data_IF_339635699892
#
_entry.id   IF_339635699892
#
_cell.length_a   1.000
_cell.length_b   1.000
_cell.length_c   1.000
_cell.angle_alpha   90.00
_cell.angle_beta   90.00
_cell.angle_gamma   90.00
#
_symmetry.space_group_name_H-M   'P 1'
#
loop_
_entity.id
_entity.type
_entity.pdbx_description
1 polymer ?
#
# COMPACT_ATOMS: atom_id res chain seq x y z
N UNK A 1 -7.02 -17.52 -9.07
CA UNK A 1 -7.11 -16.13 -8.72
C UNK A 1 -5.51 -15.79 -8.89
N UNK A 2 -5.67 -14.15 -8.85
CA UNK A 2 -4.00 -13.63 -8.72
C UNK A 2 -3.72 -13.13 -7.11
N UNK A 3 -2.69 -13.55 -7.23
CA UNK A 3 -1.70 -12.74 -5.68
C UNK A 3 -2.02 -11.28 -5.55
N UNK A 4 -1.65 -10.73 -4.56
CA UNK A 4 -1.52 -9.61 -4.20
C UNK A 4 -0.67 -9.06 -5.14
N UNK A 5 0.82 -9.52 -5.37
CA UNK A 5 2.23 -8.87 -5.96
C UNK A 5 1.51 -8.86 -7.18
N UNK A 6 0.88 -9.54 -8.09
CA UNK A 6 0.70 -9.61 -9.27
C UNK A 6 -0.90 -8.59 -9.63
N UNK A 7 -1.06 -7.96 -8.69
CA UNK A 7 -2.51 -6.89 -8.82
C UNK A 7 -1.69 -5.65 -8.52
N UNK A 8 -0.27 -5.56 -7.66
CA UNK A 8 -0.28 -4.06 -7.16
C UNK A 8 -0.25 -3.05 -8.16
N UNK A 9 0.35 -3.62 -9.54
CA UNK A 9 0.86 -2.41 -10.73
C UNK A 9 -0.95 -1.96 -10.47
N UNK A 10 -1.78 -2.27 -10.94
CA UNK A 10 -3.42 -1.99 -11.14
C UNK A 10 -3.58 -0.98 -10.27
N UNK A 11 -3.42 -1.28 -8.82
CA UNK A 11 -3.78 -0.94 -7.45
C UNK A 11 -3.21 0.37 -7.23
N UNK A 12 -1.90 0.49 -7.67
CA UNK A 12 -1.10 1.92 -7.71
C UNK A 12 -1.71 2.69 -8.92
N UNK A 13 -1.92 1.91 -10.12
CA UNK A 13 -2.32 2.68 -11.37
C UNK A 13 -3.84 3.30 -10.93
N UNK A 14 -5.05 2.43 -10.34
CA UNK A 14 -6.22 2.78 -10.13
C UNK A 14 -6.28 3.64 -8.90
N UNK A 15 -5.70 3.87 -7.55
CA UNK A 15 -5.33 4.76 -6.91
C UNK A 15 -4.80 6.04 -7.85
N UNK A 16 -4.07 6.30 -8.29
CA UNK A 16 -3.40 7.47 -9.22
C UNK A 16 -4.43 8.09 -10.00
N UNK A 17 -5.17 7.37 -10.56
CA UNK A 17 -6.43 7.82 -11.56
C UNK A 17 -7.30 8.86 -10.81
N UNK A 18 -8.00 7.87 -9.72
CA UNK A 18 -8.97 8.64 -8.47
C UNK A 18 -8.61 9.55 -8.37
N UNK A 19 -7.07 9.86 -7.61
CA UNK A 19 -6.44 10.78 -6.97
C UNK A 19 -6.04 12.31 -7.82
N UNK A 20 -6.25 12.27 -8.85
CA UNK A 20 -6.06 13.10 -10.18
C UNK A 20 -7.63 13.73 -10.70
N UNK A 21 -8.44 12.50 -10.18
CA UNK A 21 -9.83 12.71 -9.99
C UNK A 21 -10.18 14.07 -9.67
N UNK A 22 -11.05 15.44 -10.25
CA UNK A 22 -11.93 16.66 -9.52
C UNK A 22 -12.79 16.23 -8.26
N UNK A 23 -13.09 14.79 -8.27
CA UNK A 23 -14.25 13.93 -6.89
C UNK A 23 -13.42 13.34 -5.95
N UNK A 24 -13.34 13.99 -4.89
CA UNK A 24 -13.33 13.24 -3.42
C UNK A 24 -13.35 12.32 -3.47
N UNK A 25 -14.93 11.74 -3.59
CA UNK A 25 -15.67 11.14 -3.07
C UNK A 25 -15.23 9.65 -3.45
N UNK A 26 -14.97 9.70 -4.58
CA UNK A 26 -13.81 8.71 -5.60
C UNK A 26 -13.27 8.04 -5.36
N UNK A 27 -12.08 9.51 -4.90
CA UNK A 27 -10.67 9.10 -4.24
C UNK A 27 -10.69 8.73 -2.88
N UNK A 28 -11.45 8.94 -1.68
CA UNK A 28 -11.93 8.38 -0.65
C UNK A 28 -12.35 6.65 -0.98
N UNK A 29 -13.37 6.65 -1.31
CA UNK A 29 -13.54 5.11 -2.12
C UNK A 29 -12.16 4.46 -2.19
N UNK A 30 -11.87 4.61 -3.54
CA UNK A 30 -10.54 4.37 -3.94
C UNK A 30 -9.16 4.02 -2.71
N UNK A 31 -8.88 4.67 -1.87
CA UNK A 31 -8.38 4.64 -1.30
C UNK A 31 -8.57 4.28 0.15
N UNK A 32 -9.58 3.69 0.57
CA UNK A 32 -9.77 2.58 1.47
C UNK A 32 -10.20 1.17 0.93
N UNK A 33 -10.46 0.98 -0.54
CA UNK A 33 -10.35 -0.05 -1.25
C UNK A 33 -9.23 -0.65 -1.46
N UNK A 34 -8.17 0.60 -1.64
CA UNK A 34 -6.66 0.37 -1.64
C UNK A 34 -6.23 0.01 -0.27
N UNK A 35 -6.58 0.54 1.03
CA UNK A 35 -5.90 0.20 2.01
C UNK A 35 -6.85 -1.38 2.27
N UNK A 36 -7.65 -1.68 2.57
CA UNK A 36 -8.19 -3.00 2.45
C UNK A 36 -7.19 -4.01 1.79
N UNK A 37 -7.39 -3.70 0.85
CA UNK A 37 -5.94 -4.83 0.15
C UNK A 37 -4.28 -4.88 0.21
N UNK A 38 -4.35 -3.91 0.77
CA UNK A 38 -3.14 -3.36 1.42
C UNK A 38 -2.93 -4.43 2.90
N UNK A 39 -4.33 -4.06 3.12
CA UNK A 39 -4.00 -5.36 4.56
C UNK A 39 -4.13 -6.79 4.23
N UNK A 40 -4.99 -7.58 2.63
CA UNK A 40 -4.91 -8.42 2.69
C UNK A 40 -3.60 -9.13 2.35
N UNK A 41 -2.93 -7.75 1.99
CA UNK A 41 -0.91 -8.36 1.30
C UNK A 41 -0.04 -8.16 2.05
N UNK A 42 -0.70 -7.58 3.36
CA UNK A 42 0.45 -7.72 4.35
C UNK A 42 0.14 -8.69 5.74
N UNK A 43 -0.56 -9.82 5.35
CA UNK A 43 -1.12 -11.12 5.51
C UNK A 43 -0.85 -12.28 4.67
N UNK A 44 -0.05 -11.72 3.61
CA UNK A 44 0.51 -12.66 2.32
C UNK A 44 2.08 -13.19 2.80
N UNK A 45 2.19 -14.55 2.36
CA UNK A 45 3.82 -14.33 2.21
C UNK A 45 4.54 -13.48 1.31
N UNK A 46 5.90 -13.54 1.82
CA UNK A 46 6.86 -12.99 0.97
C UNK A 46 6.76 -13.41 -0.68
N UNK A 47 6.59 -12.59 -1.56
CA UNK A 47 6.75 -13.47 -3.12
C UNK A 47 7.79 -14.39 -3.24
N UNK A 48 7.30 -15.77 -3.84
CA UNK A 48 8.40 -16.61 -4.29
C UNK A 48 8.91 -16.46 -5.21
N UNK A 49 9.93 -17.19 -6.38
CA UNK A 49 10.76 -17.02 -7.49
C UNK A 49 9.30 -17.61 -8.76
N UNK A 50 9.06 -18.59 -8.07
CA UNK A 50 7.41 -19.17 -9.27
C UNK A 50 6.53 -18.38 -8.76
N UNK A 51 5.99 -17.26 -8.24
CA UNK A 51 4.95 -16.65 -8.39
C UNK A 51 5.46 -15.47 -9.19
N UNK A 52 6.31 -14.83 -9.03
CA UNK A 52 7.16 -14.06 -10.09
C UNK A 52 7.04 -14.75 -11.84
N UNK A 53 7.33 -16.03 -11.64
CA UNK A 53 7.42 -16.95 -12.74
C UNK A 53 6.12 -16.58 -13.64
N UNK A 54 4.83 -17.13 -12.37
CA UNK A 54 3.79 -17.75 -12.82
C UNK A 54 3.04 -16.68 -13.08
N UNK A 55 3.39 -15.09 -12.47
CA UNK A 55 2.16 -13.73 -13.70
C UNK A 55 3.27 -13.47 -14.59
N UNK A 56 4.51 -13.47 -14.96
CA UNK A 56 5.19 -12.71 -15.56
C UNK A 56 5.93 -11.47 -15.08
N UNK A 57 5.63 -11.48 -13.47
CA UNK A 57 6.53 -10.51 -12.86
C UNK A 57 7.96 -9.93 -12.72
N UNK A 58 8.39 -8.80 -13.01
CA UNK A 58 9.82 -8.62 -12.62
C UNK A 58 10.26 -8.80 -11.26
N UNK A 59 11.45 -9.13 -10.89
CA UNK A 59 11.82 -9.29 -9.63
C UNK A 59 11.53 -7.86 -8.75
N UNK A 60 10.92 -8.14 -7.46
CA UNK A 60 10.70 -7.19 -6.87
C UNK A 60 9.89 -5.84 -7.48
N UNK A 61 9.42 -5.80 -8.52
CA UNK A 61 8.21 -5.27 -8.93
C UNK A 61 7.18 -4.63 -8.19
N UNK A 62 6.52 -5.87 -7.40
CA UNK A 62 6.04 -5.65 -6.37
C UNK A 62 6.07 -5.09 -4.98
N UNK A 63 7.27 -4.85 -4.90
CA UNK A 63 7.89 -4.00 -4.06
C UNK A 63 7.76 -2.58 -4.73
N UNK A 64 8.02 -2.00 -5.96
CA UNK A 64 8.00 -1.28 -6.48
C UNK A 64 6.67 -0.30 -6.26
N UNK A 65 5.62 -1.25 -6.54
CA UNK A 65 4.48 -0.95 -6.65
C UNK A 65 3.66 -0.65 -5.14
N UNK A 66 4.47 -1.30 -4.54
CA UNK A 66 3.58 -0.97 -3.07
C UNK A 66 4.48 0.25 -2.53
N UNK A 67 5.88 0.66 -2.42
CA UNK A 67 6.45 1.70 -2.23
C UNK A 67 5.44 2.64 -3.02
N UNK A 68 5.09 2.49 -4.17
CA UNK A 68 4.63 3.74 -4.82
C UNK A 68 3.39 4.05 -4.59
N UNK A 69 2.34 3.08 -3.81
CA UNK A 69 1.10 3.18 -2.98
C UNK A 69 1.18 4.22 -2.12
N UNK A 70 2.60 3.53 -0.96
CA UNK A 70 2.12 4.17 -0.27
C UNK A 70 2.85 5.53 -0.08
N UNK A 71 3.80 6.44 -0.71
CA UNK A 71 3.94 7.42 -1.30
C UNK A 71 2.61 8.22 -2.11
N UNK A 72 1.95 7.65 -2.86
CA UNK A 72 0.72 8.17 -3.34
C UNK A 72 -0.49 8.88 -2.00
N UNK A 73 -0.40 7.93 -1.09
CA UNK A 73 -1.13 8.03 0.17
C UNK A 73 -0.53 9.34 0.65
N UNK A 74 0.78 8.85 0.95
CA UNK A 74 1.12 9.81 1.32
C UNK A 74 1.06 11.77 0.97
N UNK A 75 1.10 11.47 -0.20
CA UNK A 75 0.44 12.74 -1.21
C UNK A 75 -0.75 12.95 -0.81
N UNK A 76 -1.82 12.26 -1.12
CA UNK A 76 -2.93 12.41 -0.84
C UNK A 76 -3.05 12.83 0.48
N UNK A 77 -2.13 12.64 1.56
CA UNK A 77 -2.91 13.04 3.04
C UNK A 77 -2.07 14.36 2.88
N UNK A 78 -0.80 14.89 2.29
CA UNK A 78 -0.57 16.27 1.84
C UNK A 78 -0.87 17.13 1.64
N UNK A 79 -1.59 16.93 1.00
CA UNK A 79 -2.61 17.60 -0.62
C UNK A 79 -4.21 17.43 -0.54
N UNK A 80 -4.70 16.16 -0.31
CA UNK A 80 -5.66 16.04 -0.21
C UNK A 80 -7.08 16.68 0.46
N UNK A 81 -7.78 17.59 0.18
CA UNK A 81 -9.24 17.71 1.29
C UNK A 81 -9.26 16.77 2.68
N UNK A 82 -10.45 17.54 3.02
CA UNK A 82 -10.18 16.91 4.75
C UNK A 82 -10.66 15.60 4.58
N UNK A 83 -11.45 15.33 3.61
CA UNK A 83 -12.37 13.87 3.24
C UNK A 83 -11.08 12.82 3.16
N UNK A 84 -10.11 13.10 2.10
CA UNK A 84 -9.14 12.41 1.58
C UNK A 84 -7.97 12.45 2.90
N UNK A 85 -7.40 13.46 3.34
CA UNK A 85 -6.99 13.18 4.62
C UNK A 85 -7.15 12.06 5.67
N UNK A 86 -8.62 12.35 5.87
CA UNK A 86 -9.45 11.21 7.12
C UNK A 86 -9.24 9.90 6.38
N UNK A 87 -9.52 9.64 5.10
CA UNK A 87 -9.42 8.23 4.69
C UNK A 87 -8.10 7.58 4.51
N UNK A 88 -6.93 8.50 4.32
CA UNK A 88 -5.69 8.07 4.33
C UNK A 88 -5.21 7.70 5.81
N UNK A 89 -5.83 8.67 6.81
CA UNK A 89 -5.54 8.28 8.22
C UNK A 89 -6.23 6.68 8.17
N UNK A 90 -7.19 6.48 7.93
CA UNK A 90 -8.21 5.47 8.18
C UNK A 90 -6.99 4.14 7.92
N UNK A 91 -6.63 4.33 6.90
CA UNK A 91 -5.67 3.50 6.24
C UNK A 91 -4.68 2.77 6.80
N UNK A 92 -4.29 4.56 7.39
CA UNK A 92 -2.36 4.23 8.42
C UNK A 92 -3.09 3.34 9.54
N UNK A 93 -4.07 3.81 10.10
CA UNK A 93 -4.54 3.27 11.25
C UNK A 93 -5.26 1.55 11.65
N UNK A 94 -5.61 1.37 10.44
CA UNK A 94 -6.26 0.10 10.35
C UNK A 94 -4.65 -0.56 10.22
N UNK A 95 -4.02 -0.50 9.09
CA UNK A 95 -2.47 -0.89 9.04
C UNK A 95 -1.95 -1.12 10.14
N UNK A 96 -1.82 -0.04 11.08
CA UNK A 96 -0.68 -0.15 12.54
C UNK A 96 -1.38 -0.76 13.55
N UNK A 97 -2.85 -1.10 13.58
CA UNK A 97 -4.24 -2.39 14.31
C UNK A 97 -3.49 -3.43 13.95
N UNK A 98 -3.21 -3.76 12.89
CA UNK A 98 -2.72 -5.71 12.76
C UNK A 98 -1.19 -5.53 12.90
N UNK A 99 -0.68 -4.38 13.41
CA UNK A 99 0.74 -4.98 13.76
C UNK A 99 0.81 -4.87 15.17
N UNK A 100 -0.33 -4.49 15.69
CA UNK A 100 -0.74 -4.58 17.26
C UNK A 100 -0.71 -6.23 17.55
N UNK A 101 0.67 -6.57 18.42
CA UNK A 101 -0.15 -8.19 18.81
C UNK A 101 1.56 -8.95 17.84
N UNK A 102 1.86 -8.45 17.14
CA UNK A 102 2.88 -8.97 16.47
C UNK A 102 4.12 -9.19 17.42
N UNK A 103 5.15 -10.24 17.84
CA UNK A 103 6.16 -10.18 18.31
C UNK A 103 7.59 -9.61 17.21
N UNK A 104 8.04 -9.43 18.27
CA UNK A 104 9.34 -8.81 17.57
C UNK A 104 10.22 -9.33 16.07
N UNK A 105 9.80 -10.14 16.05
CA UNK A 105 10.48 -10.77 14.81
C UNK A 105 9.55 -10.89 13.38
N UNK A 106 8.41 -11.11 13.99
CA UNK A 106 6.62 -10.67 12.86
C UNK A 106 6.50 -9.38 12.52
N UNK A 107 6.89 -8.23 13.42
CA UNK A 107 7.47 -6.81 13.41
C UNK A 107 8.49 -6.49 12.39
N UNK A 108 9.82 -7.34 11.93
CA UNK A 108 10.43 -6.79 11.13
C UNK A 108 9.90 -7.84 9.89
N UNK A 109 8.93 -8.29 9.63
CA UNK A 109 8.81 -8.77 8.18
C UNK A 109 7.02 -7.77 8.20
N UNK A 110 6.58 -7.12 9.05
CA UNK A 110 5.79 -6.61 8.66
C UNK A 110 5.66 -5.52 7.37
N UNK A 111 4.57 -5.47 7.15
CA UNK A 111 4.26 -4.77 5.41
C UNK A 111 5.21 -3.32 4.90
N UNK A 112 5.02 -2.02 6.63
CA UNK A 112 5.65 -1.18 6.80
C UNK A 112 6.99 -0.68 7.57
N UNK A 113 7.26 -2.37 7.60
CA UNK A 113 8.59 -2.38 8.66
C UNK A 113 9.64 -1.37 7.22
N UNK A 114 10.76 -1.13 8.06
CA UNK A 114 11.68 -0.20 7.02
C UNK A 114 12.35 -1.36 6.51
N UNK A 115 12.46 -2.17 6.56
CA UNK A 115 12.90 -3.60 5.53
C UNK A 115 11.76 -4.39 4.39
N UNK A 116 10.96 -3.91 4.39
CA UNK A 116 10.06 -3.43 3.60
C UNK A 116 9.21 -2.32 2.51
N UNK A 117 9.30 -1.16 3.20
CA UNK A 117 9.34 0.27 2.85
C UNK A 117 11.22 0.88 2.36
N UNK A 118 11.13 0.85 1.08
CA UNK A 118 12.47 1.32 0.44
C UNK A 118 12.47 2.79 0.86
N UNK A 119 11.46 3.66 0.78
CA UNK A 119 11.72 5.44 0.12
C UNK A 119 11.20 5.69 1.88
N UNK A 120 11.34 4.88 3.05
CA UNK A 120 10.41 5.44 3.98
C UNK A 120 11.18 6.71 4.82
N UNK A 121 12.40 7.44 4.22
CA UNK A 121 12.19 8.51 4.68
C UNK A 121 11.55 9.88 4.12
N UNK A 122 11.49 9.55 2.72
CA UNK A 122 10.73 10.31 1.81
C UNK A 122 9.01 10.28 2.62
N UNK A 123 8.68 9.45 3.01
CA UNK A 123 7.66 8.94 3.67
C UNK A 123 7.02 9.78 4.99
N UNK A 124 8.48 9.83 6.01
CA UNK A 124 8.66 10.72 7.03
C UNK A 124 8.48 12.19 7.12
N UNK A 125 9.35 12.57 5.60
CA UNK A 125 9.52 14.04 4.96
C UNK A 125 8.45 14.65 4.64
N UNK A 126 7.76 14.29 4.46
CA UNK A 126 6.63 14.50 3.63
C UNK A 126 5.24 14.75 4.23
#
# INVERSE_FOLDING_TARGET
>A
EKVSAACAMDWSIKLEKSLRSKNSVRAVETILETGEKLEQWSKEPKTSTAVYNLFDLIPEEDRLFSNTILLRLVDAFCFGDKLVKLAVVRVFMSMFKLSRGKNKSECATWFLSKARVHNHLEMIKR
#
